data_IF_401859035367
#
_entry.id   IF_401859035367
#
_cell.length_a   1.000
_cell.length_b   1.000
_cell.length_c   1.000
_cell.angle_alpha   90.00
_cell.angle_beta   90.00
_cell.angle_gamma   90.00
#
_symmetry.space_group_name_H-M   'P 1'
#
loop_
_entity.id
_entity.type
_entity.pdbx_description
1 polymer ?
#
# COMPACT_ATOMS: atom_id res chain seq x y z
N UNK A 1 7.39 28.31 41.82
CA UNK A 1 8.75 28.08 40.76
C UNK A 1 7.94 27.04 39.73
N UNK A 2 7.33 27.18 38.65
CA UNK A 2 6.74 25.25 37.82
C UNK A 2 8.54 25.46 37.42
N UNK A 3 8.71 24.04 37.38
CA UNK A 3 9.61 23.43 36.82
C UNK A 3 9.32 23.17 35.39
N UNK A 4 9.52 23.94 34.42
CA UNK A 4 8.94 23.89 32.86
C UNK A 4 9.79 22.73 32.31
N UNK A 5 9.24 21.59 31.94
CA UNK A 5 9.68 20.38 31.19
C UNK A 5 10.38 20.90 29.83
N UNK A 6 11.68 20.62 29.25
CA UNK A 6 12.30 21.03 28.38
C UNK A 6 11.92 20.37 27.39
N UNK A 7 10.92 20.70 26.00
CA UNK A 7 11.04 19.99 25.11
C UNK A 7 11.34 20.51 23.76
N UNK A 8 11.50 19.59 22.66
CA UNK A 8 11.95 19.80 21.74
C UNK A 8 11.38 19.11 20.55
N UNK A 9 11.21 20.18 19.24
CA UNK A 9 10.21 19.79 18.34
C UNK A 9 11.20 19.13 17.56
N UNK A 10 11.00 17.50 16.83
CA UNK A 10 11.69 16.45 15.91
C UNK A 10 10.83 16.17 15.34
N UNK A 11 11.57 15.40 14.10
CA UNK A 11 10.69 15.09 12.88
C UNK A 11 9.98 14.44 12.82
N UNK A 12 8.66 14.64 12.28
CA UNK A 12 7.26 13.70 12.09
C UNK A 12 7.32 12.12 11.99
N UNK A 13 8.33 12.14 11.16
CA UNK A 13 8.74 10.55 11.10
C UNK A 13 9.99 9.74 12.36
N UNK A 14 10.35 10.23 13.08
CA UNK A 14 10.60 10.06 14.70
C UNK A 14 9.85 8.76 15.25
N UNK A 15 8.49 9.37 15.40
CA UNK A 15 7.75 8.29 16.56
C UNK A 15 7.97 6.93 15.99
N UNK A 16 7.91 7.18 14.42
CA UNK A 16 7.72 5.71 13.57
C UNK A 16 8.60 5.02 13.68
N UNK A 17 10.22 5.67 13.42
CA UNK A 17 11.48 5.17 12.92
C UNK A 17 12.00 4.64 14.17
N UNK A 18 12.01 5.33 15.46
CA UNK A 18 12.83 5.06 16.37
C UNK A 18 11.92 4.16 17.30
N UNK A 19 10.80 4.69 17.48
CA UNK A 19 9.80 4.33 18.65
C UNK A 19 8.32 3.19 18.09
N UNK A 20 8.35 2.76 17.21
CA UNK A 20 7.55 1.86 16.23
C UNK A 20 6.32 2.08 16.58
N UNK A 21 5.93 3.85 16.95
CA UNK A 21 4.83 4.49 17.08
C UNK A 21 3.86 4.95 15.81
N UNK A 22 2.84 4.44 15.56
CA UNK A 22 1.75 4.69 14.16
C UNK A 22 1.67 6.25 15.18
N UNK A 23 1.81 7.16 13.84
CA UNK A 23 1.87 8.20 14.05
C UNK A 23 0.97 9.29 12.77
N UNK A 24 -0.17 8.29 12.56
CA UNK A 24 -0.66 9.00 11.62
C UNK A 24 -0.59 8.74 10.41
N UNK A 25 -1.44 9.28 9.43
CA UNK A 25 -0.90 9.38 7.67
C UNK A 25 -0.47 10.47 6.98
N UNK A 26 -0.19 10.68 6.09
CA UNK A 26 -0.33 12.00 5.38
C UNK A 26 -1.31 11.87 3.83
N UNK A 27 -2.04 12.62 3.72
CA UNK A 27 -2.87 13.09 2.46
C UNK A 27 -1.98 13.49 1.52
N UNK A 28 -1.76 13.01 -0.03
CA UNK A 28 -1.28 13.30 -1.00
C UNK A 28 -2.33 13.59 -2.01
N UNK A 29 -2.55 14.58 -2.80
CA UNK A 29 -3.60 14.21 -4.23
C UNK A 29 -2.29 13.82 -4.80
N UNK A 30 -2.93 13.08 -6.18
CA UNK A 30 -2.47 12.98 -7.59
C UNK A 30 -3.19 13.04 -8.68
N UNK A 31 -3.06 13.77 -9.61
CA UNK A 31 -3.77 13.69 -10.61
C UNK A 31 -4.59 12.45 -11.39
N UNK A 32 -3.54 11.19 -11.41
CA UNK A 32 -3.75 10.60 -12.79
C UNK A 32 -2.53 9.35 -11.68
N UNK A 33 -3.10 7.73 -11.77
CA UNK A 33 -2.36 6.76 -11.61
C UNK A 33 -0.55 6.71 -11.78
N UNK A 34 -0.42 7.39 -12.54
CA UNK A 34 1.32 7.22 -13.22
C UNK A 34 1.81 8.57 -12.25
N UNK A 35 1.04 9.44 -11.96
CA UNK A 35 1.21 10.52 -10.69
C UNK A 35 1.64 10.20 -9.77
N UNK A 36 0.74 8.85 -9.25
CA UNK A 36 0.95 8.38 -7.98
C UNK A 36 2.29 7.74 -7.67
N UNK A 37 2.96 7.28 -8.63
CA UNK A 37 3.99 6.48 -8.87
C UNK A 37 5.76 7.82 -8.89
N UNK A 38 5.35 8.48 -10.04
CA UNK A 38 6.19 9.09 -10.62
C UNK A 38 6.42 10.56 -9.40
N UNK A 39 5.42 11.13 -8.44
CA UNK A 39 5.64 11.75 -7.81
C UNK A 39 5.29 11.52 -6.13
N UNK A 40 6.31 9.75 -5.78
CA UNK A 40 6.57 9.54 -4.99
C UNK A 40 7.27 9.92 -3.93
N UNK A 41 7.11 10.79 -2.47
CA UNK A 41 7.93 11.34 -1.38
C UNK A 41 9.08 10.32 -0.76
N UNK A 42 9.27 9.13 -1.21
CA UNK A 42 10.46 8.64 -1.06
C UNK A 42 11.46 8.32 -1.93
N UNK A 43 12.56 8.29 -1.41
CA UNK A 43 13.61 7.76 -2.20
C UNK A 43 13.70 6.92 -2.32
N UNK A 44 13.31 6.48 -3.94
CA UNK A 44 13.72 4.95 -4.33
C UNK A 44 12.04 4.25 -5.03
N UNK A 45 11.62 5.45 -4.73
CA UNK A 45 9.65 5.39 -4.87
C UNK A 45 9.16 4.39 -3.70
N UNK A 46 7.99 3.85 -4.25
CA UNK A 46 7.57 2.75 -4.08
C UNK A 46 8.17 1.21 -4.15
N UNK A 47 9.29 0.64 -3.83
CA UNK A 47 9.77 -0.66 -3.97
C UNK A 47 9.17 -2.04 -4.21
N UNK A 48 8.21 -2.08 -3.54
CA UNK A 48 6.89 -2.90 -4.13
C UNK A 48 4.94 -1.96 -4.08
N UNK A 49 4.50 -2.58 -5.62
CA UNK A 49 3.31 -1.78 -5.80
C UNK A 49 2.16 -3.45 -5.66
N UNK A 50 0.96 -3.45 -5.20
CA UNK A 50 0.19 -4.20 -5.66
C UNK A 50 -1.22 -3.43 -5.62
N UNK A 51 -1.81 -4.03 -6.46
CA UNK A 51 -3.41 -3.46 -7.14
C UNK A 51 -4.44 -4.40 -6.43
N UNK A 52 -5.63 -4.01 -6.20
CA UNK A 52 -6.54 -5.10 -5.82
C UNK A 52 -8.02 -4.75 -6.37
N UNK A 53 -8.01 -6.45 -7.36
CA UNK A 53 -9.16 -6.30 -7.94
C UNK A 53 -9.58 -7.49 -7.55
N UNK A 54 -11.32 -8.00 -8.36
CA UNK A 54 -11.88 -9.12 -8.42
C UNK A 54 -11.31 -9.70 -9.41
N UNK A 55 -10.71 -9.56 -10.15
CA UNK A 55 -10.15 -10.26 -11.24
C UNK A 55 -8.71 -10.28 -11.34
N UNK A 56 -8.08 -10.17 -9.67
CA UNK A 56 -6.71 -10.28 -9.53
C UNK A 56 -6.45 -11.82 -9.26
N UNK A 57 -5.05 -12.34 -9.02
CA UNK A 57 -4.68 -13.63 -8.60
C UNK A 57 -5.60 -13.97 -7.36
N UNK A 58 -5.72 -15.40 -6.97
CA UNK A 58 -5.99 -15.80 -5.61
C UNK A 58 -5.26 -16.07 -5.15
N UNK A 59 -4.64 -15.87 -3.71
CA UNK A 59 -3.51 -16.40 -3.20
C UNK A 59 -4.28 -16.42 -1.87
N UNK A 60 -4.02 -17.64 -0.65
CA UNK A 60 -4.63 -17.23 0.69
C UNK A 60 -3.13 -16.29 1.30
N UNK A 61 -3.62 -15.28 2.11
CA UNK A 61 -2.92 -14.17 2.82
C UNK A 61 -1.78 -15.33 3.28
N UNK A 62 -2.47 -16.22 3.93
CA UNK A 62 -0.59 -17.89 4.93
C UNK A 62 0.36 -17.83 3.63
N UNK A 63 -0.28 -17.79 2.14
CA UNK A 63 0.59 -18.55 1.04
C UNK A 63 1.41 -17.11 0.58
N UNK A 64 0.74 -15.96 0.27
CA UNK A 64 1.61 -14.95 -0.15
C UNK A 64 2.58 -14.48 0.37
N UNK A 65 3.73 -14.42 -0.86
CA UNK A 65 4.74 -13.79 -0.45
C UNK A 65 5.49 -12.51 -0.96
N UNK A 66 5.82 -11.48 0.05
CA UNK A 66 6.00 -10.92 -0.46
C UNK A 66 7.53 -10.28 -0.50
N UNK A 67 8.40 -9.97 -1.31
CA UNK A 67 9.80 -9.45 -1.33
C UNK A 67 9.57 -8.43 -0.04
N UNK A 68 11.53 -8.09 0.42
CA UNK A 68 11.29 -7.15 1.29
C UNK A 68 11.51 -5.86 0.71
N UNK A 69 10.46 -4.92 1.22
CA UNK A 69 10.33 -3.86 0.57
C UNK A 69 10.47 -2.59 2.07
N UNK A 70 10.90 -1.30 1.21
CA UNK A 70 10.92 -0.38 2.05
C UNK A 70 9.32 0.40 1.99
N UNK A 71 9.00 0.40 1.11
CA UNK A 71 7.71 1.46 0.54
C UNK A 71 7.17 0.77 -0.16
N UNK A 72 5.90 0.09 0.57
CA UNK A 72 4.46 -0.60 -0.08
C UNK A 72 4.00 0.23 -0.49
N UNK A 73 2.97 0.44 -2.09
CA UNK A 73 1.97 0.58 -2.03
C UNK A 73 0.97 -0.18 -2.16
N UNK A 74 -0.63 -0.24 -1.89
CA UNK A 74 -1.60 -0.74 -2.28
C UNK A 74 -2.82 -0.03 -2.25
N UNK A 75 -2.75 -0.27 -4.04
CA UNK A 75 -3.81 0.37 -4.73
C UNK A 75 -5.38 -0.28 -4.90
N UNK A 76 -6.29 0.88 -5.01
CA UNK A 76 -7.77 0.13 -4.84
C UNK A 76 -8.40 1.31 -5.77
N UNK A 77 -9.25 0.30 -6.17
CA UNK A 77 -10.24 1.33 -7.40
C UNK A 77 -11.38 1.50 -7.18
N UNK A 78 -11.70 2.82 -7.89
CA UNK A 78 -13.29 3.19 -7.61
C UNK A 78 -14.33 1.84 -8.35
N UNK A 79 -15.23 2.10 -8.82
CA UNK A 79 -16.46 1.52 -9.07
C UNK A 79 -15.94 0.85 -10.01
N UNK A 80 -15.18 1.08 -11.29
CA UNK A 80 -15.28 0.42 -12.22
C UNK A 80 -13.62 -0.34 -12.01
N UNK A 81 -12.90 -0.66 -11.03
CA UNK A 81 -11.66 -1.19 -10.60
C UNK A 81 -10.69 0.05 -11.18
N UNK A 82 -9.10 -0.29 -10.77
CA UNK A 82 -7.97 0.54 -11.08
C UNK A 82 -8.12 0.64 -12.62
N UNK A 83 -8.69 -0.80 -13.52
CA UNK A 83 -8.37 -0.44 -15.27
C UNK A 83 -9.18 0.22 -15.75
N UNK A 84 -10.02 1.33 -15.35
CA UNK A 84 -10.84 2.27 -15.77
C UNK A 84 -9.72 3.71 -15.50
N UNK A 85 -9.11 3.99 -13.86
CA UNK A 85 -8.01 4.46 -14.00
C UNK A 85 -6.63 4.37 -14.74
N UNK A 86 -6.33 3.46 -15.32
CA UNK A 86 -5.29 2.88 -16.10
C UNK A 86 -5.96 3.19 -17.41
N UNK A 87 -6.73 3.21 -18.17
CA UNK A 87 -7.44 3.36 -19.48
C UNK A 87 -7.42 5.06 -19.81
N UNK A 88 -7.89 5.86 -18.65
CA UNK A 88 -8.07 7.03 -18.86
C UNK A 88 -6.64 8.35 -18.43
N UNK A 89 -5.41 7.77 -17.95
CA UNK A 89 -4.37 7.96 -17.68
C UNK A 89 -3.71 7.77 -19.46
N UNK A 90 -3.23 8.71 -20.22
CA UNK A 90 -2.04 8.96 -21.05
C UNK A 90 -0.92 8.42 -21.25
N UNK A 91 -0.67 8.14 -19.57
CA UNK A 91 1.06 7.29 -19.75
C UNK A 91 0.99 5.75 -19.51
N UNK A 92 -0.25 5.20 -19.23
CA UNK A 92 -0.78 4.05 -19.20
C UNK A 92 -1.30 3.17 -19.89
N UNK A 93 -2.39 4.31 -20.57
CA UNK A 93 -3.35 3.92 -21.86
C UNK A 93 -3.37 2.48 -22.78
N UNK A 94 -4.26 1.65 -22.65
CA UNK A 94 -3.59 0.48 -23.42
C UNK A 94 -2.89 -0.65 -22.27
N UNK A 95 -2.10 -0.69 -21.13
CA UNK A 95 -1.12 -1.56 -20.72
C UNK A 95 -2.44 -1.78 -19.88
N UNK A 96 -2.29 -3.39 -19.12
CA UNK A 96 -2.97 -4.08 -18.45
C UNK A 96 -2.42 -4.09 -17.26
N UNK A 97 -3.52 -3.94 -15.98
CA UNK A 97 -3.17 -3.52 -14.88
C UNK A 97 -2.13 -4.31 -14.00
N UNK A 98 -1.95 -5.81 -14.90
CA UNK A 98 -1.49 -6.57 -13.90
C UNK A 98 0.14 -6.02 -14.37
N UNK A 99 0.49 -5.31 -15.37
CA UNK A 99 1.96 -4.73 -16.01
C UNK A 99 2.30 -3.58 -15.20
N UNK A 100 0.97 -2.46 -14.74
CA UNK A 100 1.49 -1.77 -13.89
C UNK A 100 1.99 -1.59 -12.81
N UNK A 101 1.34 -2.83 -11.56
CA UNK A 101 2.17 -3.22 -10.34
C UNK A 101 2.78 -4.51 -10.53
N UNK A 102 3.17 -4.50 -8.98
CA UNK A 102 4.07 -6.06 -9.10
C UNK A 102 3.45 -7.30 -8.98
N UNK A 103 2.21 -6.67 -8.36
CA UNK A 103 1.11 -8.19 -7.54
C UNK A 103 -0.12 -7.47 -8.09
N UNK A 104 -0.97 -8.31 -8.39
CA UNK A 104 -2.45 -7.37 -8.95
C UNK A 104 -3.53 -8.50 -8.17
N UNK A 105 -4.37 -8.90 -6.76
CA UNK A 105 -4.94 -9.83 -6.02
C UNK A 105 -6.15 -9.31 -5.78
N UNK A 106 -6.85 -10.43 -6.13
CA UNK A 106 -7.99 -10.45 -5.69
C UNK A 106 -7.93 -10.69 -3.69
N UNK A 107 -8.23 -10.01 -2.58
CA UNK A 107 -7.92 -10.49 -1.28
C UNK A 107 -9.35 -10.57 -0.69
N UNK A 108 -10.85 -10.79 -1.27
CA UNK A 108 -12.15 -11.38 -0.88
C UNK A 108 -12.20 -12.55 -1.89
N UNK A 109 -11.89 -13.36 -2.27
CA UNK A 109 -12.33 -14.07 -3.20
C UNK A 109 -13.46 -14.76 -3.10
N UNK A 110 -14.89 -15.36 -3.49
CA UNK A 110 -16.12 -15.49 -3.57
C UNK A 110 -16.95 -14.94 -2.38
N UNK A 111 -16.83 -13.52 -2.81
CA UNK A 111 -17.52 -12.34 -2.40
C UNK A 111 -19.07 -12.82 -2.90
N UNK A 112 -19.72 -12.51 -1.96
CA UNK A 112 -21.10 -12.33 -1.68
C UNK A 112 -22.23 -11.71 -2.25
N UNK A 113 -21.32 -10.22 -2.65
CA UNK A 113 -22.19 -9.28 -3.39
C UNK A 113 -21.34 -9.36 -4.91
N UNK A 114 -22.23 -8.59 -5.89
CA UNK A 114 -21.67 -8.44 -7.29
C UNK A 114 -20.69 -6.96 -7.17
N UNK A 115 -20.20 -6.46 -6.12
CA UNK A 115 -19.48 -5.30 -5.98
C UNK A 115 -19.00 -4.91 -4.59
N UNK A 116 -17.82 -5.01 -4.10
CA UNK A 116 -17.57 -4.57 -3.04
C UNK A 116 -16.85 -3.15 -3.02
N UNK A 117 -17.65 -2.34 -2.36
CA UNK A 117 -17.30 -0.98 -2.17
C UNK A 117 -15.86 -0.44 -2.02
N UNK A 118 -15.12 0.66 -2.15
CA UNK A 118 -13.91 0.66 -1.62
C UNK A 118 -13.32 0.96 -0.30
N UNK A 119 -14.38 1.41 0.53
CA UNK A 119 -14.30 1.90 1.73
C UNK A 119 -14.56 0.31 2.50
N UNK A 120 -15.09 -0.56 2.11
CA UNK A 120 -15.40 -1.84 2.72
C UNK A 120 -13.75 -2.76 2.09
N UNK A 121 -13.64 -2.82 1.04
CA UNK A 121 -12.04 -3.29 0.06
C UNK A 121 -10.96 -3.20 0.91
N UNK A 122 -10.63 -1.64 1.39
CA UNK A 122 -9.46 -1.25 2.24
C UNK A 122 -9.16 -1.76 3.69
N UNK A 123 -10.66 -2.28 4.78
CA UNK A 123 -9.98 -2.83 5.42
C UNK A 123 -9.83 -4.55 5.67
N UNK A 124 -10.56 -4.79 4.52
CA UNK A 124 -10.69 -6.62 4.28
C UNK A 124 -9.07 -6.74 3.62
N UNK A 125 -8.78 -6.18 2.79
CA UNK A 125 -7.43 -6.03 2.66
C UNK A 125 -6.04 -5.87 2.71
N UNK A 126 -6.52 -4.69 3.93
CA UNK A 126 -5.31 -4.44 4.75
C UNK A 126 -4.98 -5.57 6.10
N UNK A 127 -6.04 -6.13 6.46
CA UNK A 127 -6.17 -7.40 7.45
C UNK A 127 -5.73 -8.61 6.43
N UNK A 128 -6.08 -8.62 5.24
CA UNK A 128 -5.96 -9.44 4.09
C UNK A 128 -3.99 -9.64 4.30
N UNK A 129 -3.74 -8.38 4.48
CA UNK A 129 -2.06 -8.35 3.88
C UNK A 129 -1.28 -8.40 5.27
N UNK A 130 -2.24 -8.30 6.76
CA UNK A 130 -1.35 -8.28 7.78
C UNK A 130 -0.28 -9.08 7.95
N UNK A 131 -0.56 -10.15 7.95
CA UNK A 131 0.56 -11.74 8.03
C UNK A 131 1.31 -11.63 6.87
N UNK A 132 1.22 -11.48 5.51
CA UNK A 132 2.39 -11.31 4.77
C UNK A 132 2.85 -10.09 4.82
N UNK A 133 2.79 -8.24 5.65
CA UNK A 133 3.28 -7.93 5.68
C UNK A 133 4.50 -7.77 6.70
N UNK A 134 3.53 -8.30 7.59
CA UNK A 134 4.78 -8.96 9.00
C UNK A 134 5.65 -9.78 8.87
N UNK A 135 5.93 -11.03 8.10
CA UNK A 135 6.43 -11.78 7.55
C UNK A 135 8.32 -11.32 6.99
N UNK A 136 7.14 -10.02 5.64
CA UNK A 136 8.50 -9.05 4.90
C UNK A 136 9.26 -8.38 5.61
N UNK A 137 8.56 -7.86 6.69
CA UNK A 137 8.91 -6.79 7.84
C UNK A 137 10.01 -7.47 8.50
N UNK A 138 9.68 -8.54 8.98
CA UNK A 138 10.95 -9.56 10.29
C UNK A 138 11.89 -9.87 9.27
N UNK A 139 11.95 -10.16 8.05
CA UNK A 139 12.80 -10.67 6.76
C UNK A 139 14.23 -9.43 7.00
N UNK A 140 13.58 -7.93 7.19
CA UNK A 140 14.55 -6.65 6.99
C UNK A 140 15.61 -6.94 8.18
N UNK A 141 14.59 -6.85 9.31
CA UNK A 141 15.20 -6.97 10.93
C UNK A 141 16.37 -7.74 11.00
N UNK A 142 15.99 -9.58 10.91
CA UNK A 142 17.05 -10.28 10.90
C UNK A 142 18.32 -10.17 9.80
N UNK A 143 18.20 -9.82 8.70
CA UNK A 143 19.18 -9.33 7.96
C UNK A 143 20.54 -8.59 8.58
N UNK A 144 20.57 -8.32 9.39
CA UNK A 144 21.52 -7.07 9.83
C UNK A 144 22.43 -7.78 11.13
N UNK A 145 22.77 -9.12 10.88
CA UNK A 145 23.41 -10.06 11.98
C UNK A 145 24.76 -10.18 11.23
#
# INVERSE_FOLDING_TARGET
>A
MCLGHLHKVVPSSMPREDGGLYWGYKVRYASNISSVFRECPYTGGYDHAIGTSEHGLIIKSSELTLPAFRHLLIAFGGLAGLEESIEEDSGLKGKDAQKVFDSYLNTCPLQGSRTIRTEEAIPISLQYFQEPISRATQQLEGGTS
#
